data_IF_774764244096
#
_entry.id   IF_774764244096
#
_cell.length_a   1.000
_cell.length_b   1.000
_cell.length_c   1.000
_cell.angle_alpha   90.00
_cell.angle_beta   90.00
_cell.angle_gamma   90.00
#
_symmetry.space_group_name_H-M   'P 1'
#
loop_
_entity.id
_entity.type
_entity.pdbx_description
1 polymer ?
#
# COMPACT_ATOMS: atom_id res chain seq x y z
N UNK A 1 -7.50 4.18 -12.40
CA UNK A 1 -7.20 5.16 -11.74
C UNK A 1 -5.04 5.91 -12.07
N UNK A 2 -5.01 4.91 -13.21
CA UNK A 2 -3.50 5.73 -13.51
C UNK A 2 -2.95 7.08 -13.86
N UNK A 3 -3.54 7.54 -14.64
CA UNK A 3 -3.84 8.99 -15.51
C UNK A 3 -3.66 10.00 -13.97
N UNK A 4 -4.08 9.75 -13.14
CA UNK A 4 -4.65 10.86 -12.49
C UNK A 4 -3.20 10.52 -11.28
N UNK A 5 -2.74 8.99 -10.95
CA UNK A 5 -1.86 8.80 -10.36
C UNK A 5 -0.31 10.04 -10.35
N UNK A 6 -0.27 9.48 -12.15
CA UNK A 6 1.17 10.11 -13.51
C UNK A 6 1.19 11.66 -13.02
N UNK A 7 -0.14 12.16 -12.88
CA UNK A 7 -0.21 13.68 -12.90
C UNK A 7 -0.18 14.34 -11.76
N UNK A 8 -0.98 13.58 -10.23
CA UNK A 8 -0.78 14.34 -9.01
C UNK A 8 0.73 13.59 -8.72
N UNK A 9 0.97 12.28 -8.61
CA UNK A 9 2.24 12.04 -8.40
C UNK A 9 3.85 12.18 -8.47
N UNK A 10 3.50 13.56 -8.97
CA UNK A 10 4.89 14.84 -9.50
C UNK A 10 5.20 15.56 -8.59
N UNK A 11 3.92 15.34 -7.78
CA UNK A 11 4.10 16.38 -6.45
C UNK A 11 4.15 15.50 -5.07
N UNK A 12 4.43 14.11 -5.12
CA UNK A 12 4.85 13.64 -4.27
C UNK A 12 6.24 12.66 -4.55
N UNK A 13 7.15 13.30 -3.26
CA UNK A 13 8.30 11.98 -3.20
C UNK A 13 8.16 10.97 -3.11
N UNK A 14 7.18 10.31 -2.17
CA UNK A 14 6.93 9.32 -1.84
C UNK A 14 5.57 8.74 -2.20
N UNK A 15 5.07 7.35 -3.05
CA UNK A 15 3.71 7.68 -4.08
C UNK A 15 4.13 6.11 -4.22
N UNK A 16 2.82 5.17 -4.01
CA UNK A 16 2.42 4.08 -4.84
C UNK A 16 1.27 3.53 -5.31
N UNK A 17 1.76 3.08 -6.93
CA UNK A 17 0.22 2.97 -7.46
C UNK A 17 -0.29 1.26 -7.38
N UNK A 18 -1.48 0.81 -6.80
CA UNK A 18 -1.30 -0.97 -6.51
C UNK A 18 -2.94 -1.07 -7.44
N UNK A 19 -2.52 -1.93 -8.30
CA UNK A 19 -3.56 -2.22 -8.87
C UNK A 19 -4.63 -3.45 -8.83
N UNK A 20 -5.54 -3.72 -9.12
CA UNK A 20 -6.37 -5.22 -9.11
C UNK A 20 -6.40 -5.63 -7.71
N UNK A 21 -6.92 -4.64 -6.87
CA UNK A 21 -6.71 -4.61 -5.94
C UNK A 21 -7.60 -6.08 -4.92
N UNK A 22 -8.74 -6.03 -5.59
CA UNK A 22 -9.90 -7.26 -5.60
C UNK A 22 -8.86 -8.37 -6.16
N UNK A 23 -8.89 -8.63 -7.49
CA UNK A 23 -7.92 -9.97 -7.59
C UNK A 23 -6.65 -10.39 -6.45
N UNK A 24 -5.59 -9.29 -6.69
CA UNK A 24 -4.82 -9.45 -5.50
C UNK A 24 -5.12 -9.94 -4.27
N UNK A 25 -6.19 -9.38 -3.42
CA UNK A 25 -6.74 -9.58 -1.86
C UNK A 25 -7.41 -10.87 -2.26
N UNK A 26 -8.14 -11.62 -3.07
CA UNK A 26 -8.34 -12.72 -2.75
C UNK A 26 -7.36 -14.05 -3.28
N UNK A 27 -6.06 -13.83 -3.02
CA UNK A 27 -4.97 -14.35 -3.31
C UNK A 27 -4.46 -15.00 -1.90
N UNK A 28 -3.99 -16.24 -1.29
CA UNK A 28 -3.78 -16.23 -0.01
C UNK A 28 -2.39 -15.93 0.71
N UNK A 29 -1.48 -14.88 0.09
CA UNK A 29 -0.62 -14.08 0.25
C UNK A 29 -0.46 -12.34 -0.24
N UNK A 30 -1.77 -12.18 -0.82
CA UNK A 30 -1.92 -11.11 -2.08
C UNK A 30 -2.02 -9.50 -1.11
N UNK A 31 -2.64 -9.75 0.24
CA UNK A 31 -2.95 -8.87 0.84
C UNK A 31 -0.86 -8.66 1.39
N UNK A 32 -0.52 -9.20 2.00
CA UNK A 32 0.89 -8.81 2.56
C UNK A 32 1.58 -8.72 1.32
N UNK A 33 1.68 -9.43 0.28
CA UNK A 33 1.91 -8.50 -1.08
C UNK A 33 1.92 -7.11 -1.29
N UNK A 34 0.85 -6.78 -1.43
CA UNK A 34 0.12 -5.15 -1.13
C UNK A 34 1.06 -4.19 -0.63
N UNK A 35 1.31 -5.25 0.68
CA UNK A 35 1.80 -3.99 1.70
C UNK A 35 3.23 -4.08 1.80
N UNK A 36 3.84 -5.16 1.47
CA UNK A 36 5.52 -5.52 0.85
C UNK A 36 5.61 -4.08 -0.59
N UNK A 37 4.45 -4.25 -1.19
CA UNK A 37 4.51 -3.37 -2.36
C UNK A 37 4.66 -1.88 -2.10
N UNK A 38 3.41 -1.52 -1.20
CA UNK A 38 3.54 -0.01 -0.45
C UNK A 38 4.73 0.06 0.13
N UNK A 39 5.36 -0.81 1.00
CA UNK A 39 6.32 -0.36 1.61
C UNK A 39 7.42 -0.37 0.84
N UNK A 40 7.85 -1.10 -0.03
CA UNK A 40 9.24 -0.95 -1.36
C UNK A 40 8.73 0.62 -2.15
N UNK A 41 7.72 0.77 -2.49
CA UNK A 41 7.74 2.04 -3.22
C UNK A 41 7.66 3.39 -2.42
N UNK A 42 7.44 3.13 -1.37
CA UNK A 42 7.04 4.59 -0.47
C UNK A 42 8.87 5.05 0.54
N UNK A 43 8.98 3.65 0.65
CA UNK A 43 10.79 3.54 1.43
C UNK A 43 12.05 3.09 1.08
N UNK A 44 11.45 2.66 -0.39
CA UNK A 44 12.65 1.73 -1.35
C UNK A 44 13.49 0.81 -0.41
N UNK A 45 12.73 0.57 0.38
CA UNK A 45 13.25 -0.58 1.61
C UNK A 45 13.08 -1.99 1.40
N UNK A 46 13.87 -2.86 0.78
CA UNK A 46 14.17 -4.14 0.78
C UNK A 46 14.47 -5.38 1.67
N UNK A 47 14.85 -4.98 2.73
CA UNK A 47 15.42 -5.89 3.83
C UNK A 47 14.39 -5.87 5.15
N UNK A 48 13.08 -4.80 4.64
CA UNK A 48 11.81 -5.30 6.16
C UNK A 48 11.01 -6.23 5.33
N UNK A 49 10.79 -7.89 5.63
CA UNK A 49 9.51 -8.53 5.58
C UNK A 49 8.24 -8.67 6.11
N UNK A 50 7.69 -8.62 5.40
CA UNK A 50 6.08 -8.65 6.12
C UNK A 50 5.43 -10.19 6.83
N UNK A 51 5.69 -10.30 7.75
CA UNK A 51 5.25 -11.84 8.35
C UNK A 51 3.89 -12.20 8.15
N UNK A 52 2.85 -11.12 8.12
CA UNK A 52 1.59 -11.19 8.05
C UNK A 52 1.19 -9.52 8.25
N UNK A 53 -0.39 -9.37 8.00
CA UNK A 53 -0.81 -8.14 8.03
C UNK A 53 -0.85 -7.01 9.36
N UNK A 54 -1.05 -7.99 9.74
CA UNK A 54 -1.16 -6.82 11.47
C UNK A 54 0.19 -6.17 11.41
N UNK A 55 1.56 -6.84 11.07
CA UNK A 55 2.62 -6.87 11.40
C UNK A 55 3.25 -6.06 10.20
N UNK A 56 2.59 -5.58 8.99
CA UNK A 56 2.33 -5.26 7.78
C UNK A 56 1.57 -3.38 7.95
N UNK A 57 0.58 -3.62 8.91
CA UNK A 57 0.20 -2.48 8.98
C UNK A 57 0.78 -1.62 9.98
N UNK A 58 1.74 -2.27 10.97
CA UNK A 58 2.71 -1.18 11.94
C UNK A 58 3.93 -0.97 11.48
N UNK A 59 4.46 -1.56 10.53
CA UNK A 59 5.50 -1.41 9.84
C UNK A 59 5.37 -0.06 8.82
N UNK A 60 4.19 0.00 8.04
CA UNK A 60 3.44 0.77 7.15
C UNK A 60 3.12 1.71 7.85
N UNK A 61 2.52 1.82 9.31
CA UNK A 61 2.35 2.86 9.94
C UNK A 61 3.71 4.10 10.99
N UNK A 62 4.69 2.83 10.87
CA UNK A 62 6.35 3.97 11.45
C UNK A 62 6.63 4.81 10.45
N UNK A 63 6.54 3.42 9.46
CA UNK A 63 7.30 3.93 8.26
C UNK A 63 7.28 5.28 7.39
N UNK A 64 5.51 5.26 7.22
CA UNK A 64 4.54 6.64 6.26
C UNK A 64 4.09 7.73 7.72
N UNK A 65 4.41 7.24 8.99
CA UNK A 65 3.22 8.68 10.01
C UNK A 65 4.52 10.01 9.91
N UNK A 66 5.56 10.04 9.30
CA UNK A 66 6.38 11.21 9.41
C UNK A 66 6.32 11.71 7.72
N UNK A 67 5.85 10.96 6.51
CA UNK A 67 6.02 11.25 5.08
C UNK A 67 4.38 11.54 4.59
N UNK A 68 4.70 12.54 3.48
CA UNK A 68 3.93 13.06 2.59
C UNK A 68 3.52 11.70 1.68
N UNK A 69 2.64 10.99 1.85
CA UNK A 69 2.65 10.04 0.65
C UNK A 69 1.97 9.50 0.31
N UNK A 70 1.60 9.24 -1.27
CA UNK A 70 0.17 9.36 -2.20
C UNK A 70 0.10 7.94 -2.52
N UNK A 71 -1.11 7.32 -2.04
CA UNK A 71 -1.35 5.91 -2.08
C UNK A 71 -2.55 6.13 -3.47
N UNK A 72 -2.45 5.01 -4.46
CA UNK A 72 -3.94 5.39 -5.03
C UNK A 72 -4.02 4.02 -5.49
N UNK A 73 -5.04 3.38 -5.45
CA UNK A 73 -5.69 1.94 -5.14
C UNK A 73 -6.65 2.13 -5.83
N UNK A 74 -6.17 0.85 -7.11
CA UNK A 74 -7.12 0.58 -8.21
C UNK A 74 -8.23 -0.32 -8.24
N UNK A 75 -9.53 -0.76 -8.43
CA UNK A 75 -10.23 -1.78 -7.96
C UNK A 75 -10.74 -2.66 -6.78
N UNK A 76 -11.04 -1.28 -5.76
CA UNK A 76 -11.20 -1.92 -4.41
C UNK A 76 -12.59 -1.90 -4.28
N UNK A 77 -13.06 -2.97 -3.98
CA UNK A 77 -14.38 -3.32 -3.72
C UNK A 77 -14.71 -4.12 -2.46
N UNK A 78 -13.99 -3.98 -1.23
CA UNK A 78 -14.57 -4.21 0.30
C UNK A 78 -13.78 -3.35 0.91
N UNK A 79 -14.09 -2.71 1.95
CA UNK A 79 -13.29 -2.18 3.22
C UNK A 79 -12.21 -3.03 4.04
N UNK A 80 -12.40 -4.25 3.60
CA UNK A 80 -11.69 -5.38 4.21
C UNK A 80 -10.03 -5.11 3.14
N UNK A 81 -10.34 -5.37 2.29
CA UNK A 81 -9.18 -4.71 1.36
C UNK A 81 -8.25 -3.64 1.63
N UNK A 82 -9.38 -2.25 1.91
CA UNK A 82 -8.54 -0.99 2.87
C UNK A 82 -8.29 -1.60 3.86
N UNK A 83 -8.84 -1.90 5.26
CA UNK A 83 -8.57 -2.37 6.12
C UNK A 83 -6.96 -3.07 6.02
N UNK A 84 -7.05 -4.49 4.92
CA UNK A 84 -5.66 -4.59 5.01
C UNK A 84 -4.21 -3.64 5.11
N UNK A 85 -4.71 -2.90 4.12
CA UNK A 85 -3.24 -2.06 4.10
C UNK A 85 -3.24 -0.58 5.13
N UNK A 86 -4.51 0.23 5.41
CA UNK A 86 -4.08 1.07 6.78
C UNK A 86 -5.20 0.59 7.69
N UNK A 87 -4.73 0.27 9.16
CA UNK A 87 -5.39 0.18 10.14
C UNK A 87 -6.76 1.27 10.25
N UNK A 88 -7.85 1.07 10.59
CA UNK A 88 -8.89 1.84 11.33
C UNK A 88 -8.08 2.87 12.36
N UNK A 89 -8.28 4.22 12.31
CA UNK A 89 -7.66 5.05 13.42
C UNK A 89 -8.12 4.66 14.70
#
# INVERSE_FOLDING_TARGET
AKAIYNQIGRSFNYRSFLANIREICEQNVGQVSLQQQLLFDTCKETKTKIQNIEAGKIILKDRLQNKRVLVVLDDVSTLDQLHALCGSR
#
